data_IF_252863621214
#
_entry.id   IF_252863621214
#
_cell.length_a   1.000
_cell.length_b   1.000
_cell.length_c   1.000
_cell.angle_alpha   90.00
_cell.angle_beta   90.00
_cell.angle_gamma   90.00
#
_symmetry.space_group_name_H-M   'P 1'
#
loop_
_entity.id
_entity.type
_entity.pdbx_description
1 polymer ?
#
# COMPACT_ATOMS: atom_id res chain seq x y z
N UNK A 1 4.11 2.71 4.16
CA UNK A 1 3.75 4.37 3.55
C UNK A 1 4.97 5.24 4.26
N UNK A 2 5.83 5.36 5.14
CA UNK A 2 6.80 6.31 5.48
C UNK A 2 8.05 6.24 4.70
N UNK A 3 8.29 5.33 3.73
CA UNK A 3 9.53 5.18 3.00
C UNK A 3 9.32 6.28 1.38
N UNK A 4 8.35 5.99 1.29
CA UNK A 4 8.33 6.87 -0.17
C UNK A 4 7.79 7.91 -0.28
N UNK A 5 7.32 8.81 1.00
CA UNK A 5 6.86 9.99 1.12
C UNK A 5 8.22 10.58 1.77
N UNK A 6 7.96 12.59 1.82
CA UNK A 6 8.34 12.85 2.80
C UNK A 6 8.74 12.54 3.78
N UNK A 7 10.22 12.52 4.72
CA UNK A 7 10.07 12.26 5.88
C UNK A 7 9.38 12.97 6.92
N UNK A 8 8.84 13.85 6.61
CA UNK A 8 7.95 14.59 7.81
C UNK A 8 6.52 13.73 7.75
N UNK A 9 5.86 13.56 6.35
CA UNK A 9 5.07 13.28 6.27
C UNK A 9 4.75 11.45 6.88
N UNK A 10 5.68 10.72 6.26
CA UNK A 10 6.37 9.42 6.94
C UNK A 10 6.23 9.42 8.24
N UNK A 11 6.55 10.36 9.18
CA UNK A 11 6.91 10.51 10.70
C UNK A 11 5.22 10.57 11.41
N UNK A 12 4.22 11.57 10.29
CA UNK A 12 3.30 11.75 10.92
C UNK A 12 2.48 10.81 11.15
N UNK A 13 2.94 10.15 10.08
CA UNK A 13 1.56 9.10 9.17
C UNK A 13 1.81 7.65 10.45
N UNK A 14 3.12 7.52 10.85
CA UNK A 14 3.57 6.44 11.88
C UNK A 14 3.05 6.81 13.18
N UNK A 15 2.87 8.23 13.85
CA UNK A 15 2.41 8.38 14.74
C UNK A 15 1.20 7.65 15.57
N UNK A 16 0.46 7.17 14.44
CA UNK A 16 -0.91 6.72 16.17
C UNK A 16 -0.37 5.59 15.89
N UNK A 17 0.08 4.66 15.21
CA UNK A 17 0.59 3.40 15.09
C UNK A 17 1.56 3.15 16.41
N UNK A 18 2.53 4.57 16.53
CA UNK A 18 3.42 3.93 17.78
C UNK A 18 2.75 4.82 19.21
N UNK A 19 1.87 5.51 18.80
CA UNK A 19 1.44 5.87 20.71
C UNK A 19 0.17 4.39 20.55
N UNK A 20 -0.71 4.01 19.89
CA UNK A 20 -1.78 2.76 19.91
C UNK A 20 -0.24 1.86 20.96
N UNK A 21 0.46 1.92 20.65
CA UNK A 21 1.13 0.70 21.66
C UNK A 21 1.12 0.68 23.21
N UNK A 22 1.12 2.22 23.75
CA UNK A 22 1.37 2.55 24.92
C UNK A 22 -0.48 2.67 25.54
N UNK A 23 -1.58 2.39 24.75
CA UNK A 23 -2.74 2.48 24.79
C UNK A 23 -3.46 0.96 25.00
N UNK A 24 -3.10 0.23 24.36
CA UNK A 24 -3.32 -1.22 23.67
C UNK A 24 -2.37 -2.29 23.75
N UNK A 25 -2.29 -3.55 24.58
CA UNK A 25 -1.20 -4.34 25.11
C UNK A 25 -1.20 -5.10 23.31
N UNK A 26 -0.37 -4.51 22.85
CA UNK A 26 0.24 -4.93 21.79
C UNK A 26 1.68 -6.08 21.66
N UNK A 27 1.72 -7.60 20.96
CA UNK A 27 2.80 -8.28 21.35
C UNK A 27 3.63 -7.37 20.48
N UNK A 28 5.04 -7.20 20.84
CA UNK A 28 5.88 -6.41 20.57
C UNK A 28 6.53 -7.20 19.17
N UNK A 29 6.96 -8.37 19.01
CA UNK A 29 7.66 -9.59 17.95
C UNK A 29 6.29 -8.82 16.75
N UNK A 30 5.12 -9.08 16.77
CA UNK A 30 4.00 -9.22 15.92
C UNK A 30 4.26 -7.82 15.70
N UNK A 31 4.17 -6.49 16.41
CA UNK A 31 4.86 -5.36 15.96
C UNK A 31 5.37 -5.53 14.79
N UNK A 32 6.90 -5.76 15.61
CA UNK A 32 8.09 -6.08 14.33
C UNK A 32 8.13 -6.16 13.33
N UNK A 33 6.85 -7.68 13.13
CA UNK A 33 6.81 -8.77 11.94
C UNK A 33 6.12 -7.93 10.99
N UNK A 34 4.75 -7.32 11.52
CA UNK A 34 3.73 -6.15 10.56
C UNK A 34 4.87 -5.55 10.00
N UNK A 35 5.33 -4.27 11.03
CA UNK A 35 6.65 -3.57 10.45
C UNK A 35 7.22 -3.56 9.29
N UNK A 36 7.71 -5.24 9.16
CA UNK A 36 8.93 -5.82 7.86
C UNK A 36 7.67 -5.78 7.04
N UNK A 37 6.17 -6.55 7.07
CA UNK A 37 6.00 -6.84 6.39
C UNK A 37 5.21 -5.71 5.24
N UNK A 38 5.01 -4.48 5.86
CA UNK A 38 4.58 -3.53 5.48
C UNK A 38 5.90 -2.59 4.60
N UNK A 39 7.08 -2.98 5.10
CA UNK A 39 8.48 -2.90 4.08
C UNK A 39 8.29 -3.34 2.91
N UNK A 40 8.03 -4.84 3.11
CA UNK A 40 8.28 -5.58 1.68
C UNK A 40 6.94 -5.35 0.82
N UNK A 41 5.07 -4.99 1.31
CA UNK A 41 4.70 -4.49 0.48
C UNK A 41 4.75 -3.29 -0.27
N UNK A 42 5.25 -2.07 0.66
CA UNK A 42 6.07 -0.89 0.18
C UNK A 42 7.19 -1.14 -1.14
N UNK A 43 8.02 -2.25 -0.91
CA UNK A 43 8.30 -1.86 -2.53
C UNK A 43 7.83 -2.68 -3.21
N UNK A 44 6.74 -3.71 -3.11
CA UNK A 44 6.04 -4.20 -4.13
C UNK A 44 4.93 -3.11 -4.80
N UNK A 45 4.42 -1.94 -4.32
CA UNK A 45 3.69 -1.09 -5.07
C UNK A 45 4.63 -0.43 -5.81
N UNK A 46 5.71 0.07 -5.69
CA UNK A 46 6.88 0.91 -6.27
C UNK A 46 7.93 0.04 -6.76
N UNK A 47 8.36 -1.25 -7.39
CA UNK A 47 9.14 -1.80 -7.58
C UNK A 47 8.63 -1.98 -9.33
N UNK A 48 7.59 -1.29 -9.67
CA UNK A 48 7.90 -0.98 -10.95
C UNK A 48 6.90 -2.52 -11.93
N UNK A 49 7.04 -3.37 -11.27
CA UNK A 49 6.66 -5.01 -12.21
C UNK A 49 5.40 -5.09 -11.55
N UNK A 50 4.48 -5.35 -12.68
CA UNK A 50 3.44 -5.20 -13.02
C UNK A 50 2.91 -7.19 -12.95
N UNK A 51 3.01 -8.35 -11.40
CA UNK A 51 3.31 -9.58 -11.71
C UNK A 51 1.67 -10.17 -11.42
N UNK A 52 0.51 -9.29 -12.16
CA UNK A 52 -1.03 -9.96 -11.79
C UNK A 52 -1.20 -10.82 -11.55
N UNK A 53 -1.15 -10.41 -9.92
CA UNK A 53 -1.45 -11.33 -8.83
C UNK A 53 -2.32 -10.95 -8.05
N UNK A 54 -4.02 -11.59 -8.78
CA UNK A 54 -4.89 -11.25 -7.68
C UNK A 54 -5.06 -11.88 -7.02
N UNK A 55 -5.17 -11.81 -5.59
CA UNK A 55 -5.82 -10.05 -5.70
C UNK A 55 -5.06 -9.10 -4.78
N UNK A 56 -3.54 -9.19 -5.16
CA UNK A 56 -2.70 -8.27 -4.69
C UNK A 56 -2.49 -7.23 -4.58
N UNK A 57 -2.71 -5.88 -3.93
CA UNK A 57 -2.16 -4.64 -5.20
C UNK A 57 -0.63 -4.34 -5.01
N UNK A 58 -1.23 -4.54 -6.61
CA UNK A 58 1.09 -4.39 -6.81
C UNK A 58 0.80 -2.58 -7.42
N UNK A 59 1.85 -2.59 -8.21
CA UNK A 59 2.33 -1.59 -8.42
C UNK A 59 1.69 -1.06 -9.77
N UNK A 60 1.12 -1.25 -10.84
CA UNK A 60 0.82 -0.73 -11.49
C UNK A 60 -1.16 -0.41 -11.02
N UNK A 61 -1.77 -1.08 -10.23
CA UNK A 61 -3.00 -0.88 -9.22
C UNK A 61 -2.81 0.39 -8.48
N UNK A 62 -1.30 0.82 -7.71
CA UNK A 62 -1.34 1.63 -7.00
C UNK A 62 -0.96 3.05 -7.90
N UNK A 63 -0.20 2.59 -9.58
CA UNK A 63 0.16 3.75 -10.20
C UNK A 63 -1.14 4.70 -10.74
N UNK A 64 -2.30 3.62 -11.16
CA UNK A 64 -3.38 3.62 -11.39
C UNK A 64 -4.27 4.87 -10.16
N UNK A 65 -4.40 4.58 -9.01
CA UNK A 65 -4.58 5.20 -7.73
C UNK A 65 -4.12 7.05 -7.82
N UNK A 66 -2.64 6.78 -8.19
CA UNK A 66 -2.30 8.19 -7.88
C UNK A 66 -2.32 8.90 -9.37
N UNK A 67 -2.88 8.17 -9.96
CA UNK A 67 -2.76 9.20 -11.92
C UNK A 67 -4.58 9.42 -12.04
N UNK A 68 -5.33 8.56 -11.46
CA UNK A 68 -6.69 9.06 -11.28
C UNK A 68 -7.32 9.54 -10.30
N UNK A 69 -6.71 9.32 -8.92
CA UNK A 69 -7.51 9.60 -7.58
C UNK A 69 -8.88 9.05 -7.29
N UNK A 70 -9.26 8.01 -7.97
CA UNK A 70 -11.03 8.31 -8.10
C UNK A 70 -10.92 6.23 -7.94
N UNK A 71 -9.90 5.61 -8.21
CA UNK A 71 -9.90 3.96 -8.17
C UNK A 71 -9.34 3.18 -7.38
N UNK A 72 -8.91 2.22 -7.25
CA UNK A 72 -7.83 1.06 -6.37
C UNK A 72 -7.04 1.52 -4.79
N UNK A 73 -9.00 1.90 -4.18
CA UNK A 73 -8.45 2.42 -2.91
C UNK A 73 -7.58 1.71 -2.08
N UNK A 74 -7.70 0.10 -1.85
CA UNK A 74 -7.11 -0.66 -1.33
C UNK A 74 -5.57 -0.81 -0.91
N UNK A 75 -5.39 -1.04 0.45
CA UNK A 75 -3.83 -1.20 1.21
C UNK A 75 -3.13 -2.55 0.07
N UNK A 76 -2.97 -3.12 0.81
CA UNK A 76 -2.88 -4.62 0.24
C UNK A 76 -3.28 -5.27 -0.43
N UNK A 77 -4.20 -5.35 -0.41
CA UNK A 77 -5.52 -5.76 -1.37
C UNK A 77 -6.11 -4.97 -2.65
N UNK A 78 -6.64 -5.62 -3.17
CA UNK A 78 -7.74 -5.23 -4.53
C UNK A 78 -8.94 -5.47 -3.77
N UNK A 79 -9.30 -6.57 -2.72
CA UNK A 79 -10.58 -6.83 -2.64
C UNK A 79 -11.54 -5.95 -2.30
N UNK A 80 -11.48 -5.12 -1.51
CA UNK A 80 -12.71 -4.17 -1.32
C UNK A 80 -12.76 -3.20 -2.61
N UNK A 81 -11.93 -3.05 -3.52
CA UNK A 81 -12.34 -2.17 -4.71
C UNK A 81 -12.84 -3.12 -5.88
N UNK A 82 -12.86 -4.46 -6.02
CA UNK A 82 -13.55 -5.39 -6.00
C UNK A 82 -14.91 -5.33 -5.76
N UNK A 83 -14.99 -5.51 -4.46
CA UNK A 83 -16.60 -5.25 -4.09
C UNK A 83 -17.12 -4.05 -4.15
N UNK A 84 -16.42 -2.80 -3.62
CA UNK A 84 -17.45 -1.75 -4.23
C UNK A 84 -17.15 -1.09 -5.61
N UNK A 85 -16.90 -1.95 -6.53
CA UNK A 85 -16.90 -0.84 -7.74
C UNK A 85 -15.98 -0.27 -8.27
N UNK A 86 -14.94 0.17 -7.37
CA UNK A 86 -13.68 0.85 -7.44
C UNK A 86 -12.40 0.53 -8.02
N UNK A 87 -12.53 -0.86 -8.10
CA UNK A 87 -11.46 -2.06 -9.53
C UNK A 87 -11.53 -1.49 -10.80
N UNK A 88 -9.92 -0.91 -11.17
CA UNK A 88 -9.48 -0.65 -12.45
C UNK A 88 -8.07 -1.12 -12.68
N UNK A 89 -8.25 -2.28 -13.58
CA UNK A 89 -7.37 -3.01 -13.60
C UNK A 89 -6.02 -2.19 -14.81
N UNK A 90 -4.87 -2.57 -14.63
CA UNK A 90 -3.72 -1.73 -15.18
C UNK A 90 -3.76 -2.14 -16.88
N UNK A 91 -3.80 -1.41 -17.40
CA UNK A 91 -3.59 -1.75 -19.22
C UNK A 91 -1.86 -1.61 -19.36
N UNK A 92 -1.44 -2.42 -20.52
CA UNK A 92 -0.31 -2.27 -21.21
C UNK A 92 0.64 -0.85 -20.92
N UNK A 93 0.16 0.05 -21.31
CA UNK A 93 0.36 1.69 -21.53
C UNK A 93 0.47 2.02 -20.24
N UNK A 94 -0.22 1.54 -19.19
CA UNK A 94 -0.74 2.68 -17.98
C UNK A 94 0.94 1.33 -17.25
N UNK A 95 1.11 0.48 -17.46
CA UNK A 95 2.16 -0.27 -17.11
C UNK A 95 3.67 0.07 -16.96
N UNK A 96 3.64 1.18 -18.68
CA UNK A 96 5.08 1.48 -18.83
C UNK A 96 5.18 3.25 -18.70
N UNK A 97 4.46 3.89 -18.12
CA UNK A 97 4.48 5.05 -17.51
C UNK A 97 4.85 5.67 -16.00
N UNK A 98 6.63 4.55 -15.82
CA UNK A 98 6.44 4.27 -14.37
C UNK A 98 7.94 4.34 -14.40
#
# INVERSE_FOLDING_TARGET
MSLAFHPLDGILQALPHVLALFVVPVQFRMHIFLVFVEGIWTANIHDCINAKLWPVMGAGYHTIHHTTYRHNYGHFTIWMDWMFGTLRHPTEEESKMM
#
